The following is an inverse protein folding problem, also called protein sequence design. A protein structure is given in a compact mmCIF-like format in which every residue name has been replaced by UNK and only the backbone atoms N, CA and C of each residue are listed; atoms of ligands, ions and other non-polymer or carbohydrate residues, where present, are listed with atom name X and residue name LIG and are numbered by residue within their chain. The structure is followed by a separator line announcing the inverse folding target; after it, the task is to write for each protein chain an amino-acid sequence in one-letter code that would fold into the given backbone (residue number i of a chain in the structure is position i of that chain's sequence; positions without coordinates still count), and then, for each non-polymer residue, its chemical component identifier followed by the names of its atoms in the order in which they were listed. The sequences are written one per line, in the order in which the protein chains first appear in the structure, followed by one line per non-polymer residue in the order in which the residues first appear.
data_IF_899615201958
#
_entry.id   IF_899615201958
#
_cell.length_a   1.000
_cell.length_b   1.000
_cell.length_c   1.000
_cell.angle_alpha   90.00
_cell.angle_beta   90.00
_cell.angle_gamma   90.00
#
_symmetry.space_group_name_H-M   'P 1'
#
loop_
_entity.id
_entity.type
_entity.pdbx_description
1 polymer ?
#
# COMPACT_ATOMS: atom_id res chain seq x y z
N UNK A 1 -8.26 22.94 47.47
CA UNK A 1 -9.75 23.45 46.77
C UNK A 1 -9.00 22.56 44.84
N UNK A 2 -9.82 21.72 45.21
CA UNK A 2 -9.43 21.26 43.60
C UNK A 2 -10.45 22.15 42.68
N UNK A 3 -9.63 22.19 41.63
CA UNK A 3 -10.57 23.11 40.48
C UNK A 3 -11.49 22.55 40.13
N UNK A 4 -12.81 22.38 40.44
CA UNK A 4 -13.64 21.80 39.62
C UNK A 4 -14.10 22.28 37.79
N UNK A 5 -13.48 23.37 37.54
CA UNK A 5 -13.99 23.73 36.24
C UNK A 5 -12.51 24.48 35.93
N UNK A 6 -12.00 24.13 34.35
CA UNK A 6 -11.55 25.21 34.01
C UNK A 6 -11.51 25.80 32.65
N UNK A 7 -11.41 26.89 32.42
CA UNK A 7 -11.67 27.60 30.96
C UNK A 7 -10.49 28.00 30.19
N UNK A 8 -11.06 27.47 29.05
CA UNK A 8 -9.99 27.90 28.10
C UNK A 8 -10.54 28.40 26.69
N UNK A 9 -10.49 29.85 25.92
CA UNK A 9 -10.73 30.07 24.65
C UNK A 9 -10.15 29.46 23.63
N UNK A 10 -10.83 28.84 22.56
CA UNK A 10 -11.05 28.37 21.65
C UNK A 10 -10.54 29.48 20.38
N UNK A 11 -9.61 30.11 19.80
CA UNK A 11 -9.92 31.01 18.80
C UNK A 11 -9.46 30.37 17.27
N UNK A 12 -10.93 30.60 15.90
CA UNK A 12 -10.19 30.00 15.00
C UNK A 12 -10.23 30.52 14.29
N UNK A 13 -8.93 30.99 13.00
CA UNK A 13 -8.42 31.26 11.88
C UNK A 13 -9.39 30.98 10.99
N UNK A 14 -9.81 32.53 10.42
CA UNK A 14 -11.00 32.47 9.30
C UNK A 14 -10.09 32.68 7.87
N UNK A 15 -8.94 32.67 7.59
CA UNK A 15 -7.98 32.78 6.45
C UNK A 15 -7.24 31.33 6.25
N UNK A 16 -7.48 30.31 7.53
CA UNK A 16 -6.97 29.00 7.38
C UNK A 16 -8.08 27.87 6.66
N UNK A 17 -8.21 27.49 5.97
CA UNK A 17 -9.46 26.42 5.74
C UNK A 17 -9.89 25.41 6.62
N UNK A 18 -9.13 24.43 7.40
CA UNK A 18 -9.23 24.08 8.61
C UNK A 18 -9.55 24.87 9.87
N UNK A 19 -9.97 25.84 10.04
CA UNK A 19 -10.30 27.04 10.53
C UNK A 19 -11.46 27.37 10.24
N UNK A 20 -12.02 27.60 9.42
CA UNK A 20 -13.23 27.91 8.50
C UNK A 20 -14.01 26.58 8.73
N UNK A 21 -13.93 25.66 8.22
CA UNK A 21 -14.27 24.26 8.08
C UNK A 21 -14.72 24.14 9.67
N UNK A 22 -13.82 23.73 10.59
CA UNK A 22 -14.38 23.75 12.03
C UNK A 22 -15.10 24.74 12.92
N UNK A 23 -15.36 25.93 12.26
CA UNK A 23 -16.04 26.87 12.93
C UNK A 23 -17.27 26.63 12.23
N UNK A 24 -17.46 26.33 11.24
CA UNK A 24 -18.69 25.96 10.48
C UNK A 24 -19.22 24.55 11.15
N UNK A 25 -18.50 23.63 11.35
CA UNK A 25 -19.36 22.33 11.91
C UNK A 25 -19.24 22.78 13.06
N UNK A 26 -18.74 23.45 14.13
CA UNK A 26 -19.17 23.46 15.49
C UNK A 26 -20.58 24.43 15.45
N UNK A 27 -20.84 24.97 14.61
CA UNK A 27 -22.48 26.11 14.31
C UNK A 27 -23.12 25.41 13.88
N UNK A 28 -22.84 24.24 12.95
CA UNK A 28 -23.73 23.16 12.26
C UNK A 28 -25.25 23.01 13.10
N UNK A 29 -26.30 22.58 12.56
CA UNK A 29 -27.08 22.39 13.32
C UNK A 29 -27.46 21.06 13.70
N UNK A 30 -26.58 19.98 12.78
CA UNK A 30 -26.57 18.67 13.35
C UNK A 30 -25.82 18.84 15.05
N UNK A 31 -24.58 19.45 15.10
CA UNK A 31 -24.57 20.18 16.75
C UNK A 31 -25.33 20.00 17.68
N UNK A 32 -26.38 21.09 16.92
CA UNK A 32 -26.97 21.83 18.05
C UNK A 32 -28.15 20.92 18.34
N UNK A 33 -28.24 20.09 17.70
CA UNK A 33 -29.27 18.82 17.71
C UNK A 33 -29.05 17.88 18.56
N UNK A 34 -27.93 16.93 18.24
CA UNK A 34 -27.50 15.66 18.63
C UNK A 34 -26.92 15.86 19.87
N UNK A 35 -26.05 17.27 20.65
CA UNK A 35 -24.85 17.65 21.80
C UNK A 35 -26.07 18.07 22.43
N UNK A 36 -25.96 17.88 24.19
CA UNK A 36 -26.01 18.86 25.01
C UNK A 36 -25.86 20.02 24.76
N UNK A 37 -24.39 20.54 24.41
CA UNK A 37 -23.80 21.83 24.65
C UNK A 37 -22.56 21.92 22.95
N UNK A 38 -21.84 22.90 22.59
CA UNK A 38 -20.80 23.29 22.17
C UNK A 38 -19.66 22.64 22.45
N UNK A 39 -19.63 22.39 24.43
CA UNK A 39 -18.89 21.91 24.60
C UNK A 39 -18.67 20.64 25.18
N UNK A 40 -19.59 20.13 24.92
CA UNK A 40 -19.72 18.67 25.26
C UNK A 40 -19.31 17.68 23.77
N UNK A 41 -19.93 18.47 22.46
CA UNK A 41 -19.30 18.33 21.04
C UNK A 41 -17.63 18.38 21.48
N UNK A 42 -17.32 19.87 21.46
CA UNK A 42 -15.93 19.82 22.11
C UNK A 42 -14.70 18.72 22.43
N UNK A 43 -15.55 18.45 23.27
CA UNK A 43 -14.85 17.21 24.32
C UNK A 43 -15.15 15.72 23.48
N UNK A 44 -15.88 15.34 23.29
CA UNK A 44 -16.46 14.70 22.26
C UNK A 44 -15.40 14.19 21.21
N UNK A 45 -14.85 15.71 20.25
CA UNK A 45 -14.25 15.45 19.07
C UNK A 45 -12.77 15.56 19.42
N UNK A 46 -12.21 16.06 20.65
CA UNK A 46 -11.09 15.95 21.19
C UNK A 46 -10.44 14.44 21.41
N UNK A 47 -11.68 14.14 22.72
CA UNK A 47 -11.35 12.86 22.51
C UNK A 47 -11.34 11.49 21.64
N UNK A 48 -12.22 11.80 20.66
CA UNK A 48 -12.36 10.90 19.32
C UNK A 48 -11.20 11.10 18.37
N UNK A 49 -10.41 12.27 18.13
CA UNK A 49 -9.69 12.56 17.42
C UNK A 49 -8.26 11.99 18.30
N UNK A 50 -7.84 12.31 19.41
CA UNK A 50 -6.70 11.87 20.24
C UNK A 50 -6.79 10.03 19.99
N UNK A 51 -8.31 9.57 20.34
CA UNK A 51 -8.63 7.98 20.38
C UNK A 51 -7.62 7.32 19.49
N UNK A 52 -7.98 8.09 17.72
CA UNK A 52 -7.98 7.67 16.27
C UNK A 52 -6.24 8.03 15.98
N UNK A 53 -5.87 9.00 16.86
CA UNK A 53 -4.54 9.43 16.60
C UNK A 53 -3.36 8.07 17.72
N UNK A 54 -4.07 8.10 18.44
CA UNK A 54 -3.10 6.97 19.55
C UNK A 54 -3.25 5.36 18.87
N UNK A 55 -4.09 5.24 18.41
CA UNK A 55 -4.93 3.71 17.57
C UNK A 55 -3.87 3.65 16.09
N UNK A 56 -3.98 5.28 15.63
CA UNK A 56 -2.93 5.06 14.20
C UNK A 56 -1.36 5.21 14.78
N UNK A 57 -0.90 5.51 15.77
CA UNK A 57 0.45 5.76 15.98
C UNK A 57 0.83 4.40 16.78
N UNK A 58 -0.28 3.64 17.16
CA UNK A 58 -0.55 2.48 18.01
C UNK A 58 -0.37 1.02 16.81
N UNK A 59 -0.96 1.36 15.46
CA UNK A 59 -1.53 0.21 14.69
C UNK A 59 0.14 -0.49 14.41
N UNK A 60 -0.06 -1.59 14.78
CA UNK A 60 0.93 -2.36 14.37
C UNK A 60 1.33 -2.68 12.96
N UNK A 61 0.27 -2.34 11.89
CA UNK A 61 0.28 -2.45 10.47
C UNK A 61 0.77 -0.60 9.55
N UNK A 62 0.79 -0.09 10.30
CA UNK A 62 1.87 1.05 10.18
C UNK A 62 3.07 1.07 9.70
N UNK A 63 3.80 0.15 11.56
CA UNK A 63 5.00 -0.12 10.95
C UNK A 63 5.16 -1.27 9.66
N UNK A 64 3.96 -1.82 9.92
CA UNK A 64 4.01 -3.24 8.61
C UNK A 64 4.17 -2.49 7.37
N UNK A 65 3.42 -1.23 7.12
CA UNK A 65 3.63 -0.90 5.48
C UNK A 65 5.17 -0.58 5.11
N UNK A 66 5.97 -0.25 5.92
CA UNK A 66 7.51 0.06 5.40
C UNK A 66 8.18 -1.30 5.64
N UNK A 67 7.66 -2.23 6.63
CA UNK A 67 8.33 -3.46 6.73
C UNK A 67 7.44 -4.49 5.65
N UNK A 68 6.78 -4.19 4.92
CA UNK A 68 5.64 -4.94 3.93
C UNK A 68 6.31 -4.64 2.34
N UNK A 69 6.29 -3.24 2.15
CA UNK A 69 7.37 -2.85 1.43
C UNK A 69 8.69 -3.20 0.85
N UNK A 70 9.45 -3.25 2.07
CA UNK A 70 10.91 -4.26 2.01
C UNK A 70 10.33 -5.34 2.32
N UNK A 71 10.15 -5.98 2.31
CA UNK A 71 9.50 -7.69 2.21
C UNK A 71 9.26 -7.56 0.84
N UNK A 72 8.05 -7.03 0.17
CA UNK A 72 7.62 -6.99 -1.59
C UNK A 72 8.97 -6.71 -1.81
N UNK A 73 9.72 -5.92 -1.82
CA UNK A 73 11.23 -5.39 -2.62
C UNK A 73 12.34 -6.77 -2.23
N UNK A 74 12.57 -7.18 -1.24
CA UNK A 74 13.27 -8.20 -1.06
C UNK A 74 12.51 -9.38 -1.56
N UNK A 75 11.62 -10.24 -2.21
CA UNK A 75 10.50 -10.96 -2.48
C UNK A 75 11.28 -10.44 -4.33
N UNK A 76 10.57 -9.27 -4.75
CA UNK A 76 11.20 -9.32 -6.10
C UNK A 76 12.65 -9.23 -6.17
N UNK A 77 13.83 -9.05 -5.72
CA UNK A 77 14.82 -8.74 -5.86
C UNK A 77 15.42 -10.41 -5.98
N UNK A 78 14.53 -11.02 -5.14
CA UNK A 78 14.96 -12.51 -4.85
C UNK A 78 14.44 -13.35 -6.47
N UNK A 79 13.48 -13.29 -6.73
CA UNK A 79 12.74 -13.51 -7.89
C UNK A 79 13.30 -13.50 -9.43
N UNK A 80 14.03 -11.80 -8.84
CA UNK A 80 14.77 -11.36 -10.25
C UNK A 80 15.86 -12.12 -10.13
N UNK A 81 16.99 -12.11 -9.26
CA UNK A 81 18.26 -12.93 -9.21
C UNK A 81 17.99 -14.50 -9.74
N UNK A 82 16.65 -14.97 -9.10
CA UNK A 82 16.30 -16.39 -9.26
C UNK A 82 16.04 -16.79 -11.15
N UNK A 83 15.62 -15.65 -11.47
CA UNK A 83 14.94 -15.93 -12.76
C UNK A 83 16.68 -15.77 -13.69
N UNK A 84 17.25 -14.79 -13.09
CA UNK A 84 19.00 -14.25 -13.80
C UNK A 84 19.90 -15.68 -13.37
N UNK A 85 19.89 -16.25 -13.11
CA UNK A 85 20.98 -17.13 -12.76
C UNK A 85 20.56 -18.41 -13.56
N UNK A 86 18.75 -18.46 -13.81
CA UNK A 86 18.69 -19.72 -14.83
C UNK A 86 18.21 -19.96 -16.27
N UNK A 87 18.06 -18.43 -16.63
CA UNK A 87 18.04 -17.93 -17.83
C UNK A 87 19.29 -18.15 -18.88
N UNK A 88 20.49 -18.47 -18.40
CA UNK A 88 21.76 -19.30 -18.85
C UNK A 88 21.21 -20.65 -19.62
N UNK A 89 20.70 -21.16 -18.23
CA UNK A 89 20.34 -22.70 -18.28
C UNK A 89 18.99 -23.07 -19.51
N UNK A 90 18.18 -21.97 -19.11
CA UNK A 90 17.05 -22.27 -20.03
C UNK A 90 17.30 -21.89 -21.91
N UNK A 91 18.17 -21.19 -21.84
CA UNK A 91 18.23 -20.45 -23.32
C UNK A 91 19.51 -21.73 -23.97
N UNK A 92 20.28 -22.69 -23.06
CA UNK A 92 21.20 -23.84 -23.61
C UNK A 92 20.38 -24.60 -24.03
N UNK A 93 18.72 -24.58 -22.80
CA UNK A 93 18.12 -26.24 -23.35
C UNK A 93 16.78 -25.50 -24.55
N UNK A 94 16.58 -24.24 -24.53
CA UNK A 94 15.94 -23.66 -25.43
C UNK A 94 16.63 -23.95 -27.00
N UNK A 95 18.01 -23.75 -27.29
CA UNK A 95 18.97 -23.80 -28.16
C UNK A 95 19.37 -25.03 -28.68
N UNK A 96 19.60 -25.99 -27.13
CA UNK A 96 19.30 -27.38 -27.86
C UNK A 96 18.38 -28.21 -28.55
N UNK A 97 16.99 -27.75 -27.94
CA UNK A 97 15.66 -28.36 -28.72
C UNK A 97 15.73 -27.79 -29.83
N UNK A 98 16.23 -26.50 -30.52
CA UNK A 98 16.12 -25.99 -31.61
C UNK A 98 17.26 -26.69 -32.27
N UNK A 99 18.37 -26.82 -32.10
CA UNK A 99 19.29 -27.73 -32.69
C UNK A 99 19.09 -29.05 -33.43
N UNK A 100 18.10 -29.71 -31.84
CA UNK A 100 18.10 -30.72 -32.37
C UNK A 100 16.69 -31.35 -33.40
N UNK A 101 15.87 -30.74 -33.22
CA UNK A 101 14.68 -30.03 -34.24
C UNK A 101 15.00 -30.04 -35.47
N UNK A 102 15.88 -28.81 -36.11
CA UNK A 102 16.97 -28.55 -37.25
C UNK A 102 17.46 -29.71 -37.71
N UNK A 103 18.50 -30.69 -36.83
CA UNK A 103 19.25 -31.72 -37.15
C UNK A 103 18.33 -32.88 -37.94
N UNK A 104 16.66 -33.28 -37.01
CA UNK A 104 15.81 -33.87 -37.26
C UNK A 104 15.22 -33.35 -38.65
N UNK A 105 14.86 -32.33 -38.92
CA UNK A 105 14.60 -32.11 -40.43
C UNK A 105 15.57 -32.37 -41.45
N UNK A 106 16.46 -32.16 -41.09
CA UNK A 106 17.99 -32.33 -42.10
C UNK A 106 17.91 -33.93 -42.40
N UNK A 107 17.88 -34.54 -41.00
CA UNK A 107 17.85 -35.82 -41.53
C UNK A 107 16.66 -36.82 -42.45
N UNK A 108 15.34 -36.59 -41.94
CA UNK A 108 14.19 -36.65 -42.47
C UNK A 108 14.45 -36.04 -43.93
N UNK A 109 14.81 -34.82 -44.58
CA UNK A 109 14.94 -34.72 -45.91
C UNK A 109 15.58 -35.51 -46.69
N UNK A 110 17.37 -35.99 -45.88
CA UNK A 110 18.25 -36.90 -46.67
C UNK A 110 17.50 -38.12 -46.71
N UNK A 111 16.65 -38.96 -45.76
CA UNK A 111 16.35 -39.92 -46.05
C UNK A 111 15.11 -40.02 -47.07
N UNK A 112 14.73 -39.05 -47.36
CA UNK A 112 13.68 -39.16 -48.36
C UNK A 112 14.64 -38.83 -49.55
N UNK A 113 15.53 -38.37 -49.79
CA UNK A 113 16.64 -38.29 -50.83
C UNK A 113 16.84 -39.79 -51.58
N UNK A 114 17.28 -40.67 -50.33
CA UNK A 114 17.97 -41.83 -50.88
C UNK A 114 16.93 -42.57 -51.08
N UNK A 115 15.51 -42.61 -50.94
CA UNK A 115 14.44 -43.30 -50.87
C UNK A 115 13.99 -43.14 -52.52
N UNK A 116 14.41 -41.95 -52.79
CA UNK A 116 13.79 -41.45 -54.80
C UNK A 116 15.25 -42.30 -55.84
N UNK A 117 16.56 -42.57 -55.37
CA UNK A 117 16.97 -43.50 -56.34
C UNK A 117 16.69 -45.10 -56.46
#
# INVERSE_FOLDING_TARGET
MTKHYRNHNIRFNMTDEGGVQAWERLHSAEVEQDFKSQNAFVVAAINDYYERHLAKKNDPYLESREKEDAFADRLVQTVEQKLLSNLPALAAMYQMQQQAFFRRCLSYNWDKLEETQ
#
